data_IF_185752237554
#
_entry.id   IF_185752237554
#
_cell.length_a   1.000
_cell.length_b   1.000
_cell.length_c   1.000
_cell.angle_alpha   90.00
_cell.angle_beta   90.00
_cell.angle_gamma   90.00
#
_symmetry.space_group_name_H-M   'P 1'
#
loop_
_entity.id
_entity.type
_entity.pdbx_description
1 polymer ?
#
# COMPACT_ATOMS: atom_id res chain seq x y z
N UNK A 1 -25.94 24.69 -22.51
CA UNK A 1 -25.67 23.39 -21.93
C UNK A 1 -24.39 22.39 -22.41
N UNK A 2 -23.22 22.71 -21.99
CA UNK A 2 -22.09 21.44 -22.44
C UNK A 2 -22.35 20.26 -21.85
N UNK A 3 -22.92 19.75 -22.71
CA UNK A 3 -22.18 17.95 -22.09
C UNK A 3 -20.75 17.89 -21.70
N UNK A 4 -20.85 17.24 -20.57
CA UNK A 4 -19.46 16.82 -20.39
C UNK A 4 -18.75 15.42 -21.63
N UNK A 5 -18.21 15.66 -22.66
CA UNK A 5 -17.91 14.24 -23.26
C UNK A 5 -16.34 14.41 -22.11
N UNK A 6 -16.61 13.02 -22.39
CA UNK A 6 -14.93 11.72 -22.12
C UNK A 6 -14.54 12.50 -20.84
N UNK A 7 -14.78 10.92 -20.20
CA UNK A 7 -14.16 10.90 -18.46
C UNK A 7 -13.27 10.96 -18.09
N UNK A 8 -13.03 11.99 -17.72
CA UNK A 8 -11.48 12.94 -17.02
C UNK A 8 -11.46 11.37 -16.05
N UNK A 9 -10.54 10.57 -16.14
CA UNK A 9 -10.19 9.12 -15.31
C UNK A 9 -9.28 10.20 -14.15
N UNK A 10 -9.74 10.99 -13.30
CA UNK A 10 -8.94 11.36 -12.16
C UNK A 10 -7.85 10.11 -11.45
N UNK A 11 -6.44 10.51 -10.93
CA UNK A 11 -6.12 9.14 -10.78
C UNK A 11 -6.63 8.92 -9.43
N UNK A 12 -7.56 7.31 -9.17
CA UNK A 12 -7.45 7.53 -8.04
C UNK A 12 -7.17 5.90 -7.52
N UNK A 13 -5.54 6.47 -6.58
CA UNK A 13 -4.76 5.53 -6.50
C UNK A 13 -4.43 5.19 -4.81
N UNK A 14 -6.41 4.43 -3.91
CA UNK A 14 -5.38 4.17 -2.69
C UNK A 14 -5.94 2.95 -2.78
N UNK A 15 -4.19 2.08 -2.44
CA UNK A 15 -4.33 0.52 -2.72
C UNK A 15 -4.01 0.37 -0.71
N UNK A 16 -4.27 -0.51 -0.03
CA UNK A 16 -3.91 -1.22 1.52
C UNK A 16 -3.22 -2.27 1.15
N UNK A 17 -1.95 -1.39 1.59
CA UNK A 17 -1.01 -2.68 1.74
C UNK A 17 -0.22 -3.33 3.24
N UNK A 18 -0.77 -4.48 3.39
CA UNK A 18 0.05 -5.28 4.57
C UNK A 18 0.92 -6.30 4.11
N UNK A 19 1.69 -6.01 5.48
CA UNK A 19 3.21 -7.29 5.32
C UNK A 19 3.35 -7.73 6.51
N UNK A 20 4.04 -9.27 6.72
CA UNK A 20 3.89 -9.50 8.08
C UNK A 20 5.60 -10.58 7.90
N UNK A 21 6.78 -10.63 8.85
CA UNK A 21 7.89 -10.99 8.37
C UNK A 21 7.53 -11.71 9.69
N UNK A 22 7.97 -13.17 9.73
CA UNK A 22 8.76 -13.71 10.96
C UNK A 22 7.33 -14.42 12.48
N UNK A 23 6.30 -14.79 11.43
CA UNK A 23 5.01 -14.92 12.65
C UNK A 23 3.78 -16.17 12.17
N UNK A 24 4.15 -17.61 12.56
CA UNK A 24 3.90 -18.66 12.42
C UNK A 24 1.94 -18.51 11.61
N UNK A 25 1.30 -17.11 12.06
CA UNK A 25 -0.09 -17.45 11.92
C UNK A 25 0.12 -16.20 10.53
N UNK A 26 1.13 -15.83 9.85
CA UNK A 26 0.82 -14.86 8.63
C UNK A 26 0.02 -14.41 7.98
N UNK A 27 -0.40 -15.18 7.32
CA UNK A 27 -1.83 -15.34 6.58
C UNK A 27 -2.53 -14.60 7.58
N UNK A 28 -3.23 -15.12 8.66
CA UNK A 28 -4.52 -14.97 9.33
C UNK A 28 -4.06 -13.47 9.64
N UNK A 29 -2.61 -12.47 10.13
CA UNK A 29 -3.02 -11.34 10.64
C UNK A 29 -2.58 -10.56 9.09
N UNK A 30 -2.61 -11.05 8.20
CA UNK A 30 -2.43 -10.04 6.64
C UNK A 30 -4.00 -10.44 6.78
N UNK A 31 -4.85 -11.37 6.84
CA UNK A 31 -6.40 -11.08 6.94
C UNK A 31 -6.79 -9.74 7.24
N UNK A 32 -6.95 -9.96 8.89
CA UNK A 32 -7.03 -9.14 9.61
C UNK A 32 -6.60 -7.55 9.48
N UNK A 33 -5.13 -7.45 8.83
CA UNK A 33 -4.47 -5.90 8.86
C UNK A 33 -5.12 -5.34 7.45
N UNK A 34 -5.88 -6.33 5.85
CA UNK A 34 -6.35 -5.83 4.93
C UNK A 34 -7.71 -5.47 5.45
N UNK A 35 -8.11 -6.70 6.16
CA UNK A 35 -9.87 -6.77 6.76
C UNK A 35 -10.10 -4.48 7.65
N UNK A 36 -8.99 -4.32 8.37
CA UNK A 36 -8.96 -2.84 8.76
C UNK A 36 -8.43 -1.96 7.46
N UNK A 37 -7.82 -2.03 6.45
CA UNK A 37 -7.80 -1.38 5.81
C UNK A 37 -8.48 -1.72 4.46
N UNK A 38 -9.52 -2.03 4.65
CA UNK A 38 -10.88 -2.23 3.60
C UNK A 38 -11.36 -1.24 2.81
N UNK A 39 -11.27 0.36 3.26
CA UNK A 39 -11.61 1.59 3.45
C UNK A 39 -10.69 1.73 2.28
N UNK A 40 -9.87 1.28 1.81
CA UNK A 40 -8.58 1.99 1.42
C UNK A 40 -9.10 1.22 -0.43
N UNK A 41 -10.00 -0.40 -0.48
CA UNK A 41 -10.07 -0.30 -1.94
C UNK A 41 -11.05 -1.91 -1.67
N UNK A 42 -12.19 -1.78 -2.32
CA UNK A 42 -13.43 -2.82 -2.22
C UNK A 42 -13.66 -4.05 -3.22
N UNK A 43 -12.57 -3.56 -4.31
CA UNK A 43 -12.67 -4.16 -5.70
C UNK A 43 -12.32 -5.77 -5.54
N UNK A 44 -10.63 -5.91 -5.41
CA UNK A 44 -10.34 -6.86 -5.31
C UNK A 44 -8.88 -7.64 -3.87
N UNK A 45 -9.17 -8.29 -3.50
CA UNK A 45 -8.37 -8.48 -2.09
C UNK A 45 -7.14 -9.65 -2.96
N UNK A 46 -6.11 -10.06 -2.06
CA UNK A 46 -5.27 -11.00 -2.26
C UNK A 46 -4.07 -11.23 -1.20
N UNK A 47 -3.81 -12.29 -0.91
CA UNK A 47 -2.75 -12.58 -0.12
C UNK A 47 -1.73 -13.59 -0.51
N UNK A 48 -0.15 -13.51 -0.71
CA UNK A 48 0.83 -14.46 -1.16
C UNK A 48 1.70 -14.68 0.37
N UNK A 49 2.09 -16.25 0.45
CA UNK A 49 2.61 -16.54 2.22
C UNK A 49 3.70 -17.29 0.87
N UNK A 50 4.76 -17.42 2.53
CA UNK A 50 6.29 -18.02 1.63
C UNK A 50 6.16 -18.61 3.10
N UNK A 51 7.26 -20.18 3.32
CA UNK A 51 7.93 -20.78 4.49
C UNK A 51 9.18 -20.55 4.42
N UNK A 52 9.53 -19.71 3.53
CA UNK A 52 11.08 -20.02 3.23
C UNK A 52 12.05 -20.12 1.91
N UNK A 53 13.63 -20.54 1.70
CA UNK A 53 13.78 -21.48 0.67
C UNK A 53 13.34 -22.28 0.12
N UNK A 54 13.19 -22.61 -0.77
CA UNK A 54 12.92 -23.93 -1.43
C UNK A 54 11.47 -24.19 -1.13
N UNK A 55 10.68 -23.77 -0.83
CA UNK A 55 8.56 -23.33 -0.67
C UNK A 55 8.70 -22.36 -1.97
N UNK A 56 7.61 -22.96 -2.32
CA UNK A 56 6.82 -22.21 -3.37
C UNK A 56 5.96 -21.16 -2.61
N UNK A 57 5.74 -19.61 -3.08
CA UNK A 57 4.63 -19.23 -2.60
C UNK A 57 3.09 -19.81 -2.40
N UNK A 58 2.55 -19.19 -1.63
CA UNK A 58 1.28 -19.98 -1.86
C UNK A 58 0.38 -18.74 -2.09
N UNK A 59 -0.46 -18.30 -2.98
CA UNK A 59 -1.09 -17.32 -3.15
C UNK A 59 -3.10 -17.62 -3.43
N UNK A 60 -3.64 -16.76 -2.79
CA UNK A 60 -4.99 -16.84 -3.30
C UNK A 60 -5.26 -15.09 -3.33
N UNK A 61 -5.86 -14.72 -4.31
CA UNK A 61 -6.92 -13.67 -4.33
C UNK A 61 -7.61 -13.51 -5.17
N UNK A 62 -8.86 -12.82 -5.27
CA UNK A 62 -10.11 -12.63 -5.81
C UNK A 62 -10.83 -11.23 -5.90
N UNK A 63 -11.95 -11.07 -6.81
CA UNK A 63 -12.43 -9.74 -6.79
C UNK A 63 -13.57 -9.86 -5.47
N UNK A 64 -13.51 -8.84 -4.84
CA UNK A 64 -14.29 -8.30 -3.98
C UNK A 64 -13.91 -8.15 -2.74
N UNK A 65 -14.70 -7.79 -1.32
CA UNK A 65 -14.36 -7.44 -0.39
C UNK A 65 -13.06 -8.53 0.76
N UNK A 66 -12.19 -8.28 1.45
CA UNK A 66 -11.30 -9.32 1.87
C UNK A 66 -12.37 -10.32 3.09
N UNK A 67 -13.21 -10.09 3.43
CA UNK A 67 -14.43 -10.69 3.83
C UNK A 67 -14.86 -12.16 2.97
N UNK A 68 -15.14 -11.35 1.42
CA UNK A 68 -15.74 -12.15 0.51
C UNK A 68 -14.36 -13.06 0.09
N UNK A 69 -13.29 -12.87 -0.07
CA UNK A 69 -12.44 -13.62 -1.09
C UNK A 69 -11.83 -14.76 -0.25
N UNK A 70 -11.57 -14.55 1.39
CA UNK A 70 -10.88 -15.21 2.12
C UNK A 70 -11.62 -15.80 3.45
N UNK A 71 -12.15 -17.23 2.70
CA UNK A 71 -12.99 -18.20 4.24
C UNK A 71 -11.78 -18.59 5.15
N UNK A 72 -11.59 -19.42 6.27
CA UNK A 72 -11.22 -20.44 6.38
C UNK A 72 -10.63 -21.18 5.83
N UNK A 73 -11.23 -21.60 4.79
CA UNK A 73 -10.55 -22.57 3.68
C UNK A 73 -9.43 -22.22 3.11
N UNK A 74 -9.87 -21.41 2.54
CA UNK A 74 -8.72 -20.12 1.71
C UNK A 74 -7.76 -19.96 2.70
N UNK A 75 -7.76 -19.42 4.02
CA UNK A 75 -6.66 -19.10 4.93
C UNK A 75 -6.23 -20.33 5.73
N UNK A 76 -6.66 -21.69 5.40
CA UNK A 76 -6.24 -22.73 6.19
C UNK A 76 -4.83 -23.16 4.78
N UNK A 77 -5.38 -22.54 3.68
CA UNK A 77 -4.07 -23.37 2.08
C UNK A 77 -2.90 -22.34 2.80
N UNK A 78 -3.61 -20.87 2.66
CA UNK A 78 -1.82 -20.00 2.87
C UNK A 78 -0.85 -19.99 4.82
N UNK A 79 -0.07 -21.31 4.06
CA UNK A 79 0.70 -21.13 4.79
C UNK A 79 2.16 -20.55 4.52
N UNK A 80 2.32 -20.58 5.83
CA UNK A 80 3.88 -19.46 5.84
C UNK A 80 4.18 -18.71 6.98
N UNK A 81 5.31 -18.31 7.37
CA UNK A 81 5.74 -17.46 8.49
C UNK A 81 6.17 -15.82 7.72
N UNK A 82 5.60 -15.69 6.37
CA UNK A 82 6.19 -14.23 5.89
C UNK A 82 4.80 -14.67 5.06
N UNK A 83 3.83 -13.18 5.10
CA UNK A 83 2.72 -12.88 3.86
C UNK A 83 3.09 -11.39 3.36
N UNK A 84 2.74 -11.01 2.24
CA UNK A 84 2.27 -9.53 1.94
C UNK A 84 0.89 -9.86 1.59
N UNK A 85 0.02 -8.38 1.54
CA UNK A 85 -1.42 -8.71 1.18
C UNK A 85 -1.78 -7.30 0.79
N UNK A 86 -2.52 -7.34 -0.15
CA UNK A 86 -3.39 -5.92 -0.84
C UNK A 86 -4.75 -6.05 -0.54
N UNK A 87 -5.41 -4.54 -0.60
CA UNK A 87 -6.91 -4.38 -0.58
C UNK A 87 -6.88 -3.36 -2.72
N UNK A 88 -7.24 -3.48 -3.21
CA UNK A 88 -7.43 -2.88 -4.65
C UNK A 88 -8.84 -1.76 -4.46
N UNK A 89 -8.10 -0.79 -4.85
CA UNK A 89 -9.14 0.53 -5.12
C UNK A 89 -9.06 0.29 -6.71
N UNK A 90 -9.96 0.49 -7.45
CA UNK A 90 -9.75 0.66 -9.18
C UNK A 90 -9.31 1.60 -9.86
N UNK A 91 -8.12 2.50 -10.13
CA UNK A 91 -7.55 3.15 -10.23
C UNK A 91 -7.12 3.22 -11.55
N UNK A 92 -6.83 2.29 -12.50
CA UNK A 92 -6.24 2.24 -13.37
C UNK A 92 -6.09 1.22 -14.27
N UNK A 93 -6.53 0.57 -15.51
CA UNK A 93 -7.37 -0.86 -15.92
C UNK A 93 -8.32 -1.62 -15.60
N UNK A 94 -8.87 -2.90 -16.09
CA UNK A 94 -9.90 -3.19 -16.23
C UNK A 94 -10.17 -3.68 -14.81
N UNK A 95 -11.18 -3.54 -14.06
CA UNK A 95 -11.53 -4.32 -12.74
C UNK A 95 -11.67 -6.25 -12.91
N UNK A 96 -11.03 -6.64 -13.02
CA UNK A 96 -10.86 -7.67 -13.81
C UNK A 96 -9.30 -8.40 -12.74
N UNK A 97 -9.97 -9.81 -12.12
CA UNK A 97 -9.05 -10.47 -11.17
C UNK A 97 -6.95 -10.69 -11.66
N UNK A 98 -7.06 -10.53 -13.01
CA UNK A 98 -5.29 -10.17 -13.76
C UNK A 98 -5.43 -9.06 -12.59
N UNK A 99 -5.36 -8.18 -12.81
CA UNK A 99 -5.17 -7.06 -11.84
C UNK A 99 -5.36 -6.83 -10.82
N UNK A 100 -5.73 -8.34 -9.92
CA UNK A 100 -5.80 -8.53 -8.44
C UNK A 100 -4.16 -8.32 -7.60
N UNK A 101 -3.61 -7.53 -6.72
CA UNK A 101 -2.41 -8.10 -6.13
C UNK A 101 -2.49 -8.47 -4.69
N UNK A 102 -1.60 -9.35 -4.17
CA UNK A 102 -0.43 -9.13 -4.97
C UNK A 102 0.53 -10.00 -6.14
N UNK A 103 1.23 -9.22 -6.79
CA UNK A 103 1.31 -10.33 -7.88
C UNK A 103 2.62 -11.51 -7.82
N UNK A 104 2.72 -12.14 -8.52
CA UNK A 104 3.70 -13.55 -8.01
C UNK A 104 4.47 -13.26 -9.26
N UNK A 105 5.41 -13.76 -9.13
CA UNK A 105 6.33 -14.22 -10.70
C UNK A 105 7.19 -15.14 -10.26
N UNK A 106 7.88 -15.94 -10.82
CA UNK A 106 9.45 -16.78 -11.00
C UNK A 106 10.60 -16.33 -12.04
N UNK A 107 11.72 -15.93 -11.49
CA UNK A 107 12.34 -14.88 -11.63
C UNK A 107 14.01 -15.67 -11.47
N UNK A 108 15.45 -15.69 -12.22
CA UNK A 108 16.20 -16.39 -11.65
C UNK A 108 17.17 -16.00 -10.63
N UNK A 109 15.95 -15.69 -9.39
CA UNK A 109 16.08 -15.60 -8.21
C UNK A 109 15.60 -16.19 -7.63
N UNK A 110 14.52 -16.90 -7.78
CA UNK A 110 13.43 -17.84 -7.44
C UNK A 110 12.10 -16.58 -7.10
N UNK A 111 10.94 -17.47 -6.35
CA UNK A 111 9.70 -16.77 -6.10
C UNK A 111 9.72 -15.18 -5.79
N UNK A 112 9.67 -14.13 -6.37
CA UNK A 112 8.98 -12.91 -5.89
C UNK A 112 7.68 -12.64 -6.23
N UNK A 113 6.99 -11.80 -4.94
CA UNK A 113 5.66 -11.53 -4.95
C UNK A 113 5.88 -9.50 -4.36
N UNK A 114 4.63 -8.76 -5.50
CA UNK A 114 4.84 -7.41 -5.16
C UNK A 114 3.71 -7.18 -4.94
N UNK A 115 3.25 -5.90 -3.75
CA UNK A 115 1.95 -5.39 -3.74
C UNK A 115 2.21 -3.95 -3.65
N UNK A 116 1.48 -2.96 -4.36
CA UNK A 116 1.76 -1.72 -4.48
C UNK A 116 0.76 -0.70 -4.54
N UNK A 117 0.61 0.64 -3.66
CA UNK A 117 -0.03 1.27 -3.76
C UNK A 117 0.48 2.50 -3.94
N UNK A 118 -0.43 3.57 -4.72
CA UNK A 118 0.76 4.07 -5.98
C UNK A 118 0.30 4.09 -7.42
N UNK A 119 1.20 5.04 -7.90
CA UNK A 119 0.77 5.44 -9.34
C UNK A 119 2.32 5.82 -10.08
N UNK A 120 2.54 5.41 -10.89
CA UNK A 120 4.24 5.59 -12.36
C UNK A 120 3.52 6.18 -12.84
N UNK A 121 4.08 7.48 -13.05
CA UNK A 121 4.15 8.71 -13.86
C UNK A 121 4.84 8.23 -15.77
N UNK A 122 5.71 7.51 -15.60
CA UNK A 122 6.47 6.71 -16.35
C UNK A 122 6.53 5.75 -16.72
N UNK A 123 5.02 4.80 -16.51
CA UNK A 123 4.64 3.48 -16.72
C UNK A 123 4.82 3.20 -18.22
N UNK A 124 3.89 4.08 -18.95
CA UNK A 124 4.38 3.55 -20.29
C UNK A 124 6.00 3.38 -21.04
N UNK A 125 6.55 4.54 -20.92
CA UNK A 125 8.08 4.61 -21.29
C UNK A 125 8.47 3.52 -20.91
N UNK A 126 8.46 2.65 -19.92
CA UNK A 126 9.05 1.68 -19.08
C UNK A 126 8.83 0.64 -19.16
N UNK A 127 7.46 0.24 -20.09
CA UNK A 127 6.83 -0.55 -20.54
C UNK A 127 6.99 -0.68 -22.02
N UNK A 128 6.95 0.06 -22.98
CA UNK A 128 7.59 0.37 -23.98
C UNK A 128 9.02 -0.51 -24.00
N UNK A 129 9.80 0.03 -22.91
CA UNK A 129 11.53 -0.28 -23.48
C UNK A 129 11.89 -1.70 -22.91
N UNK A 130 10.46 -2.29 -22.16
CA UNK A 130 10.97 -3.86 -21.59
C UNK A 130 10.11 -4.68 -22.63
N UNK A 131 9.04 -4.09 -23.57
CA UNK A 131 8.25 -4.74 -24.51
C UNK A 131 9.05 -4.92 -25.76
N UNK A 132 10.27 -4.38 -25.97
CA UNK A 132 10.85 -4.02 -27.13
C UNK A 132 12.24 -4.89 -26.55
N UNK A 133 12.53 -5.34 -25.39
CA UNK A 133 13.80 -5.90 -24.79
C UNK A 133 13.03 -7.59 -24.86
N UNK A 134 11.77 -7.83 -25.16
CA UNK A 134 11.35 -9.37 -25.18
C UNK A 134 10.40 -9.96 -24.41
N UNK A 135 10.09 -8.26 -23.69
CA UNK A 135 9.14 -8.83 -22.03
C UNK A 135 8.01 -8.84 -22.30
N UNK A 136 7.12 -9.69 -21.78
CA UNK A 136 5.67 -10.06 -22.36
C UNK A 136 4.96 -9.68 -20.70
N UNK A 137 3.82 -8.87 -21.09
CA UNK A 137 2.89 -8.22 -19.88
C UNK A 137 1.26 -8.96 -20.07
N UNK A 138 1.13 -9.56 -18.72
CA UNK A 138 -0.07 -10.40 -19.25
C UNK A 138 -1.13 -9.36 -18.46
N UNK A 139 -1.10 -8.33 -17.72
CA UNK A 139 -1.77 -7.04 -16.79
C UNK A 139 -1.68 -5.57 -17.69
N UNK A 140 -2.31 -5.25 -16.98
CA UNK A 140 -2.05 -3.63 -17.79
C UNK A 140 -1.54 -3.11 -15.99
N UNK A 141 -0.89 -3.42 -15.01
CA UNK A 141 -1.03 -2.96 -13.55
C UNK A 141 0.71 -2.29 -13.71
N UNK A 142 0.71 -1.47 -12.88
CA UNK A 142 1.90 -0.79 -12.92
C UNK A 142 3.07 -1.74 -12.43
N UNK A 143 2.19 -3.06 -11.16
CA UNK A 143 3.51 -3.78 -10.09
C UNK A 143 4.03 -4.12 -11.03
N UNK A 144 3.15 -4.85 -12.46
CA UNK A 144 4.03 -5.86 -13.03
C UNK A 144 5.44 -5.76 -13.55
N UNK A 145 5.42 -4.35 -14.31
CA UNK A 145 6.62 -3.19 -14.59
C UNK A 145 7.59 -3.24 -13.86
N UNK A 146 7.26 -3.10 -12.31
CA UNK A 146 8.21 -3.20 -11.05
C UNK A 146 8.69 -4.50 -11.09
N UNK A 147 8.01 -5.56 -11.00
CA UNK A 147 8.45 -7.09 -11.49
C UNK A 147 9.34 -6.81 -12.52
N UNK A 148 9.20 -6.79 -13.59
CA UNK A 148 9.83 -7.09 -15.06
C UNK A 148 11.37 -6.29 -14.49
N UNK A 149 11.49 -5.09 -14.03
CA UNK A 149 12.75 -4.40 -13.48
C UNK A 149 12.73 -5.08 -12.54
N UNK A 150 12.82 -5.42 -11.35
CA UNK A 150 13.77 -6.38 -10.41
C UNK A 150 14.03 -7.95 -11.08
N UNK A 151 13.45 -8.40 -11.65
CA UNK A 151 13.51 -9.59 -12.07
C UNK A 151 15.32 -9.97 -12.81
N UNK A 152 15.16 -8.61 -13.54
CA UNK A 152 16.36 -8.50 -14.39
C UNK A 152 17.50 -8.67 -13.23
N UNK A 153 18.62 -9.36 -13.69
CA UNK A 153 20.20 -9.43 -13.43
C UNK A 153 20.47 -7.60 -13.27
N UNK A 154 20.95 -7.75 -11.93
CA UNK A 154 21.72 -6.24 -11.78
C UNK A 154 23.05 -6.02 -12.31
N UNK A 155 22.61 -4.91 -13.28
CA UNK A 155 24.05 -4.74 -14.03
C UNK A 155 25.07 -4.37 -13.36
N UNK A 156 26.39 -4.97 -13.31
CA UNK A 156 27.52 -4.26 -12.86
C UNK A 156 27.80 -4.63 -11.42
N UNK A 157 27.12 -5.27 -10.84
CA UNK A 157 27.41 -5.77 -8.79
C UNK A 157 26.57 -4.42 -8.39
N UNK A 158 25.69 -3.57 -8.70
CA UNK A 158 24.61 -3.01 -8.23
C UNK A 158 23.39 -3.81 -7.61
N UNK A 159 23.00 -3.38 -6.73
CA UNK A 159 21.61 -3.78 -6.05
C UNK A 159 20.58 -4.06 -6.80
N UNK A 160 20.32 -5.17 -6.91
CA UNK A 160 18.69 -5.32 -7.37
C UNK A 160 17.60 -3.83 -7.10
N UNK A 161 18.06 -3.25 -5.79
CA UNK A 161 16.87 -2.21 -5.40
C UNK A 161 17.18 -1.17 -6.61
N UNK A 162 18.72 -1.02 -6.67
CA UNK A 162 18.89 -0.15 -8.08
C UNK A 162 17.95 -0.03 -9.08
N UNK A 163 17.74 -1.23 -9.37
CA UNK A 163 16.36 -0.68 -10.52
C UNK A 163 14.77 0.19 -10.40
N UNK A 164 14.77 0.41 -9.23
CA UNK A 164 13.76 1.32 -8.24
C UNK A 164 14.24 2.71 -8.58
N UNK A 165 15.42 2.87 -8.93
CA UNK A 165 15.34 4.67 -9.32
C UNK A 165 15.53 4.77 -10.49
N UNK A 166 14.55 3.93 -11.46
CA UNK A 166 14.12 4.23 -12.97
C UNK A 166 12.64 4.92 -12.81
N UNK A 167 11.88 4.32 -11.30
CA UNK A 167 10.60 4.26 -11.37
C UNK A 167 10.70 5.90 -10.98
N UNK A 168 9.51 6.61 -11.48
CA UNK A 168 9.07 7.89 -11.32
C UNK A 168 7.81 8.42 -10.88
N UNK A 169 6.97 8.63 -9.69
CA UNK A 169 5.65 8.86 -9.32
C UNK A 169 5.97 8.60 -7.87
N UNK A 170 4.94 8.30 -7.23
CA UNK A 170 4.23 7.94 -5.52
C UNK A 170 4.03 6.80 -5.62
N UNK A 171 4.48 6.15 -4.71
CA UNK A 171 4.65 4.60 -4.26
C UNK A 171 5.03 4.15 -3.12
N UNK A 172 4.04 3.35 -2.80
CA UNK A 172 4.55 2.53 -1.54
C UNK A 172 4.33 0.93 -1.85
N UNK A 173 5.65 0.27 -1.77
CA UNK A 173 6.16 -1.50 -2.37
C UNK A 173 6.01 -1.75 -1.07
N UNK A 174 5.15 -2.85 -1.19
CA UNK A 174 6.16 -4.50 -0.26
C UNK A 174 6.44 -5.63 -1.58
N UNK A 175 7.71 -5.89 -1.16
CA UNK A 175 8.69 -7.22 -2.21
C UNK A 175 8.46 -8.39 -1.33
N UNK A 176 8.21 -9.16 -1.23
CA UNK A 176 8.45 -10.77 -1.03
C UNK A 176 9.63 -11.24 -1.44
N UNK A 177 10.64 -11.83 -1.09
CA UNK A 177 11.15 -12.96 -1.68
C UNK A 177 10.98 -14.59 -1.00
N UNK A 178 11.93 -14.97 -0.96
CA UNK A 178 12.33 -16.57 -0.64
C UNK A 178 12.84 -16.24 0.78
N UNK A 179 13.67 -15.27 1.15
CA UNK A 179 14.36 -14.68 1.80
C UNK A 179 13.92 -13.43 2.84
N UNK A 180 13.43 -12.72 2.33
CA UNK A 180 13.29 -11.06 2.27
C UNK A 180 11.72 -10.43 2.55
N UNK A 181 11.28 -9.54 3.42
CA UNK A 181 10.35 -8.91 3.63
C UNK A 181 11.11 -7.68 3.20
N UNK A 182 10.43 -6.76 2.03
CA UNK A 182 11.18 -5.51 1.36
C UNK A 182 10.22 -4.30 1.79
N UNK A 183 9.80 -3.13 2.38
CA UNK A 183 9.07 -2.15 2.40
C UNK A 183 9.77 -1.31 1.33
N UNK A 184 9.25 -0.19 0.36
CA UNK A 184 9.60 0.82 -0.14
C UNK A 184 9.01 1.89 -0.07
N UNK A 185 9.38 3.13 0.24
CA UNK A 185 8.56 4.39 -0.14
C UNK A 185 9.36 5.44 -0.95
N UNK A 186 8.59 5.93 -1.93
CA UNK A 186 8.82 6.78 -3.32
C UNK A 186 9.69 7.98 -2.14
N UNK A 187 10.69 8.80 -2.96
CA UNK A 187 11.02 9.81 -2.53
C UNK A 187 10.65 11.13 -1.85
N UNK A 188 9.32 10.92 -2.33
CA UNK A 188 8.78 11.94 -1.52
C UNK A 188 7.84 11.65 -0.60
N UNK A 189 7.61 10.83 -0.35
CA UNK A 189 6.80 10.47 0.63
C UNK A 189 5.02 10.30 0.74
N UNK A 190 5.00 10.55 -0.82
CA UNK A 190 3.34 10.74 -1.28
C UNK A 190 2.65 9.65 -0.41
N UNK A 191 2.57 8.23 -0.59
CA UNK A 191 1.85 7.36 -0.15
C UNK A 191 2.07 6.90 1.77
N UNK A 192 1.64 6.75 2.49
CA UNK A 192 1.55 5.88 3.54
C UNK A 192 1.99 4.74 3.99
N UNK A 193 3.07 4.82 4.74
CA UNK A 193 3.79 3.19 5.23
C UNK A 193 4.70 3.14 6.32
N UNK A 194 3.74 2.17 7.29
CA UNK A 194 4.53 2.11 8.48
C UNK A 194 5.11 0.80 9.70
N UNK A 195 5.88 0.48 9.81
CA UNK A 195 6.40 -0.59 10.72
C UNK A 195 5.73 -0.63 12.10
N UNK A 196 5.42 -1.74 12.22
CA UNK A 196 5.11 -2.12 13.55
C UNK A 196 5.50 -3.35 14.15
N UNK A 197 5.34 -4.00 15.22
CA UNK A 197 6.05 -5.46 15.71
C UNK A 197 4.80 -6.15 16.53
N UNK A 198 4.69 -7.33 16.31
CA UNK A 198 4.25 -8.04 17.22
C UNK A 198 3.87 -9.52 17.10
N UNK A 199 4.64 -10.07 18.80
CA UNK A 199 5.35 -11.39 19.27
C UNK A 199 6.52 -11.33 18.92
N UNK A 200 7.69 -10.35 18.47
CA UNK A 200 8.91 -10.45 17.88
C UNK A 200 9.15 -10.80 16.17
N UNK A 201 7.86 -10.55 15.72
CA UNK A 201 7.95 -10.51 13.99
C UNK A 201 7.37 -8.98 13.82
N UNK A 202 7.61 -8.53 12.35
CA UNK A 202 7.65 -7.13 12.06
C UNK A 202 6.22 -7.47 11.11
N UNK A 203 5.65 -6.21 11.55
CA UNK A 203 4.29 -5.99 10.60
C UNK A 203 4.43 -4.50 9.82
N UNK A 204 4.28 -4.50 8.52
CA UNK A 204 4.25 -3.53 7.65
C UNK A 204 2.58 -3.29 7.02
N UNK A 205 2.17 -1.74 7.51
CA UNK A 205 0.75 -1.37 6.71
C UNK A 205 0.63 -0.03 6.13
N UNK A 206 0.17 0.09 5.50
CA UNK A 206 -0.40 1.61 4.90
C UNK A 206 -0.94 2.82 5.81
N UNK A 207 -1.94 1.90 7.26
CA UNK A 207 -1.78 2.75 8.06
C UNK A 207 -1.79 2.59 9.53
N UNK A 208 -1.46 3.07 10.74
CA UNK A 208 -1.36 2.78 11.94
C UNK A 208 -2.85 1.62 12.37
N UNK A 209 -3.89 2.23 11.64
CA UNK A 209 -5.34 1.34 12.37
C UNK A 209 -5.05 0.00 11.99
N UNK A 210 -4.42 -0.36 11.27
CA UNK A 210 -4.13 -1.78 10.96
C UNK A 210 -3.43 -2.21 11.90
N UNK A 211 -2.67 -1.82 12.59
CA UNK A 211 -2.04 -2.36 13.47
C UNK A 211 -2.74 -2.43 15.20
N UNK A 212 -3.61 -1.55 15.32
CA UNK A 212 -4.78 -1.60 16.36
C UNK A 212 -5.84 -2.94 16.29
N UNK A 213 -5.90 -3.06 15.51
CA UNK A 213 -7.15 -4.39 15.40
C UNK A 213 -5.90 -5.86 15.78
N UNK A 214 -4.72 -5.87 15.67
CA UNK A 214 -4.06 -7.07 15.34
C UNK A 214 -2.79 -7.04 17.00
N UNK A 215 -3.26 -5.64 17.71
CA UNK A 215 -2.73 -5.09 18.62
C UNK A 215 -1.16 -5.22 18.49
N UNK A 216 -0.82 -4.85 17.35
CA UNK A 216 0.72 -4.83 17.30
C UNK A 216 1.25 -3.27 17.73
N UNK A 217 2.50 -3.51 18.25
CA UNK A 217 3.58 -1.83 18.49
C UNK A 217 3.50 -1.43 17.22
N UNK A 218 2.95 -0.13 17.49
CA UNK A 218 3.47 0.92 16.28
C UNK A 218 5.05 1.26 16.65
N UNK A 219 6.24 1.27 15.29
CA UNK A 219 7.93 1.29 15.82
C UNK A 219 7.36 2.64 15.10
N UNK A 220 7.24 2.93 13.81
CA UNK A 220 7.26 4.25 13.40
C UNK A 220 7.18 4.19 11.55
N UNK A 221 7.22 5.47 10.69
CA UNK A 221 6.40 5.32 9.94
C UNK A 221 7.89 5.42 8.63
N UNK A 222 7.85 4.30 7.63
CA UNK A 222 9.07 4.76 6.83
C UNK A 222 9.26 5.77 5.83
N UNK A 223 10.65 6.42 6.20
CA UNK A 223 10.77 7.46 5.48
C UNK A 223 10.86 7.46 4.12
N UNK A 224 10.22 9.04 3.22
CA UNK A 224 10.56 8.77 2.30
C UNK A 224 12.11 8.56 1.60
N UNK A 225 12.13 7.73 0.90
CA UNK A 225 13.22 6.89 0.04
C UNK A 225 13.82 6.19 0.90
N UNK A 226 13.08 5.61 1.55
CA UNK A 226 13.92 4.14 2.39
C UNK A 226 13.11 3.53 1.70
N UNK A 227 14.60 2.40 1.53
CA UNK A 227 14.25 0.71 1.39
C UNK A 227 14.38 -0.07 2.39
N UNK A 228 13.81 -0.13 3.43
CA UNK A 228 13.60 -1.13 4.64
C UNK A 228 13.34 -2.67 4.21
N UNK A 229 14.82 -3.31 4.46
CA UNK A 229 14.85 -4.33 4.15
C UNK A 229 14.37 -5.49 5.54
N UNK A 230 13.50 -6.81 5.87
CA UNK A 230 13.67 -7.49 6.65
C UNK A 230 14.33 -8.93 6.44
N UNK A 231 14.79 -9.49 7.21
CA UNK A 231 15.44 -10.73 6.82
C UNK A 231 15.69 -11.57 8.80
N UNK A 232 15.99 -12.75 8.62
CA UNK A 232 16.70 -13.48 9.62
C UNK A 232 17.65 -12.60 10.70
N UNK A 233 18.24 -11.80 10.35
CA UNK A 233 18.84 -11.02 10.97
C UNK A 233 18.45 -9.73 11.44
N UNK A 234 17.45 -9.57 10.79
CA UNK A 234 16.53 -7.93 11.67
C UNK A 234 16.31 -7.22 10.40
N UNK A 235 15.97 -5.84 10.85
CA UNK A 235 15.71 -5.18 9.56
C UNK A 235 17.52 -4.12 9.74
N UNK A 236 17.29 -3.37 8.29
CA UNK A 236 18.56 -2.67 7.61
C UNK A 236 17.23 -1.78 6.92
N UNK A 237 18.07 -0.76 7.06
CA UNK A 237 17.67 0.47 6.13
C UNK A 237 18.50 0.98 5.21
N UNK A 238 18.15 1.07 3.53
CA UNK A 238 18.88 1.87 2.50
C UNK A 238 18.37 2.84 1.56
N UNK A 239 18.95 3.94 1.22
CA UNK A 239 18.25 5.06 0.51
C UNK A 239 19.21 5.55 -0.45
N UNK A 240 18.04 4.52 -1.48
CA UNK A 240 18.90 4.48 -2.99
C UNK A 240 18.70 5.21 -3.88
N UNK A 241 17.62 6.50 -3.03
CA UNK A 241 17.18 7.26 -3.89
C UNK A 241 17.72 8.97 -4.05
N UNK A 242 17.31 9.78 -4.66
CA UNK A 242 18.17 11.05 -4.01
C UNK A 242 17.29 11.77 -3.36
N UNK A 243 17.25 12.51 -2.12
CA UNK A 243 16.53 13.20 -1.49
C UNK A 243 16.34 14.24 -1.69
N UNK A 244 14.50 14.22 -1.77
CA UNK A 244 13.61 15.22 -2.57
C UNK A 244 12.83 15.72 -1.45
N UNK A 245 12.29 17.40 -1.45
CA UNK A 245 11.63 17.21 -0.50
C UNK A 245 10.09 16.55 -0.37
N UNK A 246 9.51 16.23 0.84
CA UNK A 246 8.78 16.01 0.87
C UNK A 246 7.26 16.27 0.92
N UNK A 247 6.50 15.38 -0.10
CA UNK A 247 5.01 15.69 -0.87
C UNK A 247 4.37 15.26 -0.75
N UNK A 248 3.49 14.84 1.01
CA UNK A 248 2.73 13.98 1.13
C UNK A 248 1.22 14.53 1.04
N UNK A 249 1.01 13.28 0.05
CA UNK A 249 -0.64 13.13 0.14
C UNK A 249 -1.35 13.68 0.86
N UNK A 250 -1.79 15.25 0.83
CA UNK A 250 -2.86 16.11 1.45
C UNK A 250 -4.41 14.86 2.12
N UNK A 251 -4.76 14.88 0.49
CA UNK A 251 -6.19 13.94 0.65
C UNK A 251 -6.01 12.72 1.71
N UNK A 252 -5.21 12.31 1.73
CA UNK A 252 -5.18 11.27 2.75
C UNK A 252 -5.55 12.08 4.36
N UNK A 253 -4.80 12.50 4.82
CA UNK A 253 -5.56 13.77 5.91
C UNK A 253 -7.19 14.40 5.65
N UNK A 254 -7.33 14.53 4.51
CA UNK A 254 -8.55 15.26 4.09
C UNK A 254 -9.92 14.54 4.33
N UNK A 255 -9.52 13.18 3.43
CA UNK A 255 -10.94 11.98 3.00
C UNK A 255 -9.85 10.17 3.56
N UNK A 256 -8.85 9.74 2.51
CA UNK A 256 -8.77 8.85 2.52
C UNK A 256 -8.07 8.22 3.57
N UNK A 257 -7.25 8.39 4.71
CA UNK A 257 -7.00 7.73 6.10
C UNK A 257 -8.20 7.52 6.80
N UNK A 258 -8.39 6.70 7.61
CA UNK A 258 -9.07 6.09 8.54
C UNK A 258 -8.82 7.15 10.08
N UNK A 259 -9.83 7.56 10.20
CA UNK A 259 -9.73 8.92 11.13
C UNK A 259 -8.73 8.43 12.83
N UNK A 260 -8.43 7.37 13.09
CA UNK A 260 -8.21 6.39 14.37
C UNK A 260 -6.25 6.62 13.33
N UNK A 261 -6.23 6.37 12.51
CA UNK A 261 -4.95 6.30 12.18
C UNK A 261 -3.92 7.55 12.40
N UNK A 262 -2.56 7.73 12.41
CA UNK A 262 -1.42 8.34 12.55
C UNK A 262 -0.67 8.65 11.46
N UNK A 263 -0.54 9.65 11.19
CA UNK A 263 0.32 9.78 9.81
C UNK A 263 1.17 11.31 10.41
N UNK A 264 2.52 11.06 10.38
CA UNK A 264 3.58 11.98 10.25
C UNK A 264 3.75 12.52 11.80
N UNK A 265 2.90 11.41 12.64
CA UNK A 265 3.11 11.73 13.96
C UNK A 265 1.45 12.42 14.46
N UNK A 266 0.57 12.66 13.74
CA UNK A 266 -0.87 13.41 14.27
C UNK A 266 -1.77 12.31 13.87
N UNK A 267 -2.85 12.56 14.63
CA UNK A 267 -4.32 11.76 14.63
C UNK A 267 -5.03 12.19 13.19
N UNK A 268 -5.00 11.90 12.59
CA UNK A 268 -6.18 12.27 11.28
C UNK A 268 -7.11 12.76 11.62
N UNK A 269 -8.38 12.19 12.98
CA UNK A 269 -9.53 12.37 13.05
C UNK A 269 -9.08 13.93 13.58
N UNK A 270 -7.78 13.95 14.88
CA UNK A 270 -7.71 15.45 15.48
C UNK A 270 -7.36 16.63 14.25
N UNK A 271 -6.56 16.31 12.89
CA UNK A 271 -6.32 16.83 11.54
C UNK A 271 -7.90 17.18 11.34
N UNK A 272 -8.51 16.58 11.00
CA UNK A 272 -10.24 16.55 10.43
C UNK A 272 -11.18 17.92 11.17
N UNK A 273 -11.10 17.71 12.09
CA UNK A 273 -11.51 18.82 13.35
C UNK A 273 -10.68 19.95 13.35
N UNK A 274 -9.41 19.99 13.22
CA UNK A 274 -8.90 21.42 13.51
C UNK A 274 -9.08 22.10 12.02
N UNK A 275 -9.12 21.14 10.86
CA UNK A 275 -9.89 21.84 9.77
C UNK A 275 -11.11 22.49 9.85
N UNK A 276 -12.26 22.14 10.43
CA UNK A 276 -13.38 22.47 10.65
C UNK A 276 -13.60 23.59 11.39
N UNK A 277 -12.61 23.83 12.37
CA UNK A 277 -12.82 24.83 13.58
C UNK A 277 -11.99 26.22 12.51
N UNK A 278 -11.15 25.87 11.45
CA UNK A 278 -10.73 26.79 10.54
C UNK A 278 -11.73 27.27 9.83
N UNK A 279 -11.87 26.20 9.45
CA UNK A 279 -13.45 26.69 8.66
C UNK A 279 -14.35 27.52 8.92
N UNK A 280 -14.99 27.32 10.02
CA UNK A 280 -15.86 28.13 11.04
C UNK A 280 -15.21 29.87 11.20
N UNK A 281 -14.01 29.55 12.37
CA UNK A 281 -13.10 30.66 12.01
C UNK A 281 -12.74 31.40 10.74
N UNK A 282 -13.11 31.31 9.28
CA UNK A 282 -12.74 31.81 8.19
C UNK A 282 -14.19 32.32 7.50
N UNK A 283 -15.56 31.48 7.32
CA UNK A 283 -16.88 31.53 7.11
C UNK A 283 -17.59 31.40 8.21
N UNK A 284 -17.75 32.10 9.52
CA UNK A 284 -18.69 32.06 9.95
C UNK A 284 -20.16 32.41 9.85
N UNK A 285 -21.24 31.56 10.29
CA UNK A 285 -22.87 32.10 9.71
C UNK A 285 -23.37 31.84 10.78
N UNK A 286 -24.19 32.46 10.89
CA UNK A 286 -25.62 32.82 12.09
C UNK A 286 -26.52 31.26 11.46
N UNK A 287 -26.56 30.78 12.33
CA UNK A 287 -27.21 28.85 11.97
C UNK A 287 -27.66 28.79 13.07
N UNK A 288 -28.41 27.46 13.25
CA UNK A 288 -29.21 26.90 14.35
C UNK A 288 -28.45 25.43 14.24
N UNK A 289 -28.48 24.77 13.69
CA UNK A 289 -27.80 23.42 13.84
C UNK A 289 -26.60 23.30 12.84
N UNK A 290 -25.02 22.40 13.11
CA UNK A 290 -24.23 21.97 11.96
C UNK A 290 -24.01 20.81 11.91
N UNK A 291 -24.81 19.95 10.86
CA UNK A 291 -24.86 18.80 10.08
C UNK A 291 -23.87 18.11 9.61
N UNK A 292 -23.26 16.82 9.90
CA UNK A 292 -22.29 16.48 8.93
C UNK A 292 -23.08 15.66 7.89
N UNK A 293 -21.91 15.49 6.32
CA UNK A 293 -22.39 14.28 6.16
C UNK A 293 -21.63 13.17 6.45
N UNK A 294 -22.13 12.35 6.61
CA UNK A 294 -21.89 10.86 7.31
C UNK A 294 -21.14 9.91 6.25
N UNK A 295 -19.88 9.38 6.38
CA UNK A 295 -18.65 9.38 7.75
C UNK A 295 -18.35 10.20 7.56
N UNK A 296 -17.86 11.18 6.45
CA UNK A 296 -16.32 11.63 5.98
C UNK A 296 -16.34 13.11 6.61
N UNK A 297 -17.84 13.66 6.87
CA UNK A 297 -18.11 14.82 7.36
C UNK A 297 -18.05 15.20 8.97
N UNK A 298 -17.80 14.02 9.67
CA UNK A 298 -18.06 14.15 11.19
C UNK A 298 -17.64 14.57 12.07
N UNK A 299 -16.00 14.52 11.39
CA UNK A 299 -15.09 15.42 12.79
C UNK A 299 -14.63 16.76 11.63
N UNK A 300 -14.95 17.37 10.64
CA UNK A 300 -14.49 18.51 10.40
C UNK A 300 -16.07 19.00 10.84
N UNK A 301 -17.38 18.53 10.63
CA UNK A 301 -18.73 18.90 11.48
C UNK A 301 -18.48 19.16 13.43
N UNK A 302 -17.83 18.44 13.59
CA UNK A 302 -17.58 18.82 14.69
C UNK A 302 -16.83 19.88 15.21
N UNK A 303 -15.46 19.92 14.61
CA UNK A 303 -14.67 21.29 15.00
C UNK A 303 -15.51 22.39 14.44
N UNK A 304 -16.13 22.31 13.49
CA UNK A 304 -16.81 23.69 13.23
C UNK A 304 -17.88 23.72 14.26
N UNK A 305 -18.80 22.91 14.86
CA UNK A 305 -19.76 23.53 15.76
C UNK A 305 -19.21 23.55 17.02
N UNK A 306 -17.98 23.51 17.42
CA UNK A 306 -17.33 24.04 18.45
C UNK A 306 -16.88 25.18 18.65
N UNK A 307 -16.70 25.61 17.71
CA UNK A 307 -16.33 27.48 17.52
C UNK A 307 -17.48 28.30 16.98
#
# INVERSE_FOLDING_TARGET
MVEPTETEAYPRHECGLFGVFGHPNAAVLTYYGLFALQHRGQESAGIVTSNGPGTSFLVHKDMGLVSQVFGRAELEKLKGTRAIGHTRYSTTGTSTIKNAQPFVVDCVRGQMAIAHNGNLINADLLRDELEHKGSIFQTTADSEIILHLLARPADNGTSVLSALRRIEGAFSLLIMSERELIAVRDPFGWRPLALGKLDGAYILASETCAFDLIHAEFIREIEPGEVLIIDENGLRSEFPFQPQQPAFCMFEYVYFARPDSIIGGVNVGKVRTEMGRELARKFPVDADIVIPVPDSGNYAALGFAEE
#
